data_IF_944495232508
#
_entry.id   IF_944495232508
#
_cell.length_a   1.000
_cell.length_b   1.000
_cell.length_c   1.000
_cell.angle_alpha   90.00
_cell.angle_beta   90.00
_cell.angle_gamma   90.00
#
_symmetry.space_group_name_H-M   'P 1'
#
loop_
_entity.id
_entity.type
_entity.pdbx_description
1 polymer ?
#
# COMPACT_ATOMS: atom_id res chain seq x y z
N UNK A 1 15.01 3.70 -13.20
CA UNK A 1 15.85 2.55 -12.64
C UNK A 1 15.16 1.61 -11.65
N UNK A 2 15.12 0.70 -12.17
CA UNK A 2 14.61 -0.50 -11.24
C UNK A 2 14.86 -0.66 -9.79
N UNK A 3 13.75 -0.34 -8.99
CA UNK A 3 14.18 -0.70 -7.38
C UNK A 3 14.37 -1.95 -7.23
N UNK A 4 16.03 -2.47 -6.14
CA UNK A 4 16.16 -3.54 -6.25
C UNK A 4 14.83 -4.55 -5.18
N UNK A 5 14.94 -5.90 -5.12
CA UNK A 5 13.87 -6.32 -4.45
C UNK A 5 14.08 -5.71 -2.94
N UNK A 6 14.85 -5.91 -2.24
CA UNK A 6 15.02 -5.26 -0.90
C UNK A 6 14.13 -4.05 -0.59
N UNK A 7 14.94 -3.40 -1.80
CA UNK A 7 13.85 -1.60 -1.54
C UNK A 7 12.99 -1.06 -1.47
N UNK A 8 11.98 -2.60 -2.43
CA UNK A 8 10.93 -2.72 -2.89
C UNK A 8 10.13 -3.34 -1.71
N UNK A 9 10.83 -4.29 -1.10
CA UNK A 9 10.09 -4.97 0.13
C UNK A 9 10.19 -3.77 1.44
N UNK A 10 11.02 -3.15 1.63
CA UNK A 10 11.18 -2.46 2.72
C UNK A 10 9.79 -1.04 2.19
N UNK A 11 9.82 -0.52 1.54
CA UNK A 11 9.13 -0.05 0.67
C UNK A 11 7.03 -0.25 0.66
N UNK A 12 7.09 -1.94 0.62
CA UNK A 12 5.99 -2.70 1.17
C UNK A 12 5.72 -2.37 2.84
N UNK A 13 6.85 -2.87 3.54
CA UNK A 13 6.30 -2.90 4.88
C UNK A 13 6.14 -1.53 5.47
N UNK A 14 6.97 -0.67 5.05
CA UNK A 14 6.76 0.86 5.74
C UNK A 14 5.19 1.30 5.21
N UNK A 15 4.70 1.05 4.24
CA UNK A 15 3.15 1.58 3.72
C UNK A 15 2.16 0.38 4.65
N UNK A 16 2.34 -0.44 4.61
CA UNK A 16 1.36 -1.39 5.54
C UNK A 16 1.79 -0.91 7.27
N UNK A 17 2.70 -0.82 7.75
CA UNK A 17 2.69 -0.29 8.90
C UNK A 17 2.05 1.22 8.99
N UNK A 18 2.19 2.33 8.29
CA UNK A 18 1.69 3.62 8.16
C UNK A 18 -0.12 3.09 7.84
N UNK A 19 -0.40 2.43 7.41
CA UNK A 19 -2.22 2.03 6.94
C UNK A 19 -2.17 1.19 8.77
N UNK A 20 -1.44 0.24 8.80
CA UNK A 20 -2.01 -0.08 10.32
C UNK A 20 -2.49 0.91 11.25
N UNK A 21 -1.25 2.02 11.60
CA UNK A 21 -1.59 3.24 12.67
C UNK A 21 -2.92 3.90 12.15
N UNK A 22 -3.02 4.47 10.91
CA UNK A 22 -4.20 4.86 10.22
C UNK A 22 -5.53 4.24 10.49
N UNK A 23 -5.12 2.57 10.72
CA UNK A 23 -6.47 1.78 11.24
C UNK A 23 -6.78 1.76 12.53
N UNK A 24 -5.72 2.49 13.29
CA UNK A 24 -6.19 2.76 14.65
C UNK A 24 -5.30 1.35 15.43
N UNK A 25 -4.60 0.59 14.85
CA UNK A 25 -3.44 -0.58 15.28
C UNK A 25 -2.36 0.30 16.24
N UNK A 26 -1.96 0.16 17.75
CA UNK A 26 -1.19 0.37 18.06
C UNK A 26 0.38 -0.87 18.46
N UNK A 27 1.20 -0.13 19.19
CA UNK A 27 2.03 -0.99 19.52
C UNK A 27 2.90 -2.03 18.38
N UNK A 28 2.89 -1.47 16.87
CA UNK A 28 3.40 -2.33 15.73
C UNK A 28 4.73 -2.84 15.94
N UNK A 29 5.14 -3.70 15.63
CA UNK A 29 6.06 -4.48 15.81
C UNK A 29 6.61 -4.98 14.51
N UNK A 30 8.20 -4.99 13.92
CA UNK A 30 8.54 -5.88 12.62
C UNK A 30 8.71 -7.29 13.24
N UNK A 31 8.65 -8.05 12.75
CA UNK A 31 9.32 -9.17 12.96
C UNK A 31 10.16 -9.80 12.25
N UNK A 32 11.42 -9.58 12.64
CA UNK A 32 12.85 -9.83 11.86
C UNK A 32 12.93 -11.11 11.40
N UNK A 33 12.29 -12.20 11.91
CA UNK A 33 12.13 -13.70 12.14
C UNK A 33 11.06 -14.08 10.66
N UNK A 34 10.54 -13.50 10.36
CA UNK A 34 9.47 -13.32 9.55
C UNK A 34 9.11 -12.24 8.74
N UNK A 35 10.17 -12.69 7.59
CA UNK A 35 10.41 -11.31 6.56
C UNK A 35 9.28 -10.39 6.84
N UNK A 36 9.48 -9.42 7.02
CA UNK A 36 8.33 -7.65 6.93
C UNK A 36 7.36 -8.44 7.45
N UNK A 37 6.60 -9.33 8.46
CA UNK A 37 5.38 -8.96 8.89
C UNK A 37 5.57 -8.45 10.38
N UNK A 38 4.27 -7.47 10.27
CA UNK A 38 4.12 -6.72 11.28
C UNK A 38 3.13 -7.69 12.50
N UNK A 39 3.73 -7.27 13.83
CA UNK A 39 2.73 -8.47 14.49
C UNK A 39 2.11 -6.39 15.83
N UNK A 40 0.67 -6.96 16.13
CA UNK A 40 0.33 -6.12 17.27
C UNK A 40 -0.14 -7.43 18.48
N UNK A 41 0.65 -7.01 19.25
CA UNK A 41 0.58 -7.87 20.73
C UNK A 41 0.62 -9.29 20.29
N UNK A 42 1.74 -9.55 19.41
CA UNK A 42 2.21 -11.02 19.19
C UNK A 42 1.26 -11.33 18.12
N UNK A 43 0.08 -11.03 17.47
CA UNK A 43 -0.77 -11.17 16.13
C UNK A 43 -0.29 -10.74 14.77
N UNK A 44 -0.08 -11.79 14.14
CA UNK A 44 0.66 -11.00 12.21
C UNK A 44 -0.79 -10.14 11.82
N UNK A 45 -0.29 -8.98 11.75
CA UNK A 45 -1.11 -7.77 10.87
C UNK A 45 -1.33 -8.80 9.32
N UNK A 46 -2.42 -8.21 8.72
CA UNK A 46 -2.25 -8.86 6.69
C UNK A 46 -1.47 -7.97 6.77
N UNK A 47 -0.87 -8.45 5.59
CA UNK A 47 0.15 -8.25 4.50
C UNK A 47 -0.68 -7.48 3.19
N UNK A 48 -1.19 -6.29 3.48
CA UNK A 48 -1.79 -5.52 2.54
C UNK A 48 -1.34 -5.29 0.73
N UNK A 49 -0.13 -5.08 1.03
CA UNK A 49 0.74 -4.99 -0.37
C UNK A 49 0.84 -6.23 -0.84
N UNK A 50 0.63 -7.56 -0.21
CA UNK A 50 1.23 -8.93 -0.58
C UNK A 50 0.08 -10.02 -0.90
N UNK A 51 -0.85 -9.73 0.22
CA UNK A 51 -2.26 -10.65 -0.14
C UNK A 51 -3.36 -9.69 -0.41
N UNK A 52 -3.99 -10.74 -1.65
CA UNK A 52 -5.16 -9.94 -2.17
C UNK A 52 -6.35 -9.96 -1.48
N UNK A 53 -6.51 -11.41 -0.30
CA UNK A 53 -6.98 -11.64 0.54
C UNK A 53 -7.48 -10.52 1.87
N UNK A 54 -6.17 -9.81 1.89
CA UNK A 54 -6.00 -8.59 3.10
C UNK A 54 -6.35 -7.26 2.17
N UNK A 55 -6.21 -7.48 0.57
CA UNK A 55 -6.05 -6.15 0.26
C UNK A 55 -7.57 -5.70 -0.45
N UNK A 56 -8.43 -6.71 -0.61
CA UNK A 56 -9.43 -6.72 -1.30
C UNK A 56 -10.46 -6.07 -0.40
N UNK A 57 -10.82 -6.63 0.45
CA UNK A 57 -11.97 -5.84 1.56
C UNK A 57 -11.40 -4.15 1.75
N UNK A 58 -10.19 -3.75 1.76
CA UNK A 58 -9.74 -2.15 1.63
C UNK A 58 -10.51 -1.31 0.59
N UNK A 59 -10.23 -2.03 -0.57
CA UNK A 59 -11.15 -1.53 -2.00
C UNK A 59 -12.58 -1.27 -1.78
N UNK A 60 -13.23 -2.30 -1.00
CA UNK A 60 -14.30 -1.77 -0.58
C UNK A 60 -15.36 -1.30 0.23
N UNK A 61 -14.20 -1.60 1.41
CA UNK A 61 -14.71 -0.40 2.75
C UNK A 61 -14.17 1.08 1.97
N UNK A 62 -13.49 1.16 1.26
CA UNK A 62 -12.91 2.47 1.21
C UNK A 62 -13.16 3.45 -0.22
N UNK A 63 -13.91 2.40 -0.83
CA UNK A 63 -14.42 2.86 -2.53
C UNK A 63 -13.42 3.43 -3.61
N UNK A 64 -12.39 2.80 -3.14
CA UNK A 64 -10.82 2.81 -4.13
C UNK A 64 -11.37 2.51 -5.48
N UNK A 65 -11.25 3.70 -6.42
CA UNK A 65 -11.37 3.27 -8.15
C UNK A 65 -10.04 2.81 -8.56
N UNK A 66 -9.85 1.93 -9.28
CA UNK A 66 -8.72 1.27 -9.54
C UNK A 66 -9.30 1.49 -11.44
N UNK A 67 -7.62 2.19 -11.78
CA UNK A 67 -7.55 2.67 -13.53
C UNK A 67 -6.30 2.78 -13.92
N UNK A 68 -6.47 1.69 -14.93
CA UNK A 68 -5.34 1.73 -15.98
C UNK A 68 -5.07 2.59 -16.99
N UNK A 69 -3.30 3.53 -16.91
CA UNK A 69 -3.16 4.33 -17.69
C UNK A 69 -1.96 4.08 -17.78
N UNK A 70 -1.35 5.46 -18.53
CA UNK A 70 -0.04 6.03 -18.81
C UNK A 70 0.63 6.12 -17.50
N UNK A 71 2.09 6.26 -17.24
CA UNK A 71 2.89 6.88 -16.34
C UNK A 71 3.27 8.53 -16.89
N UNK A 72 2.54 9.00 -16.30
CA UNK A 72 2.44 11.16 -16.88
C UNK A 72 4.94 11.26 -16.73
N UNK A 73 5.38 10.04 -15.91
CA UNK A 73 6.66 10.20 -15.49
C UNK A 73 7.40 9.59 -17.09
N UNK A 74 6.69 9.12 -17.62
CA UNK A 74 7.42 7.90 -18.93
C UNK A 74 6.31 7.84 -19.96
N UNK A 75 6.56 8.52 -20.99
CA UNK A 75 5.59 8.61 -22.05
C UNK A 75 4.79 7.12 -22.51
N UNK A 76 5.75 6.18 -22.46
CA UNK A 76 5.77 4.81 -23.06
C UNK A 76 5.07 3.79 -21.86
N UNK A 77 5.34 4.12 -20.49
CA UNK A 77 5.34 3.57 -19.45
C UNK A 77 3.66 3.31 -19.49
N UNK A 78 3.46 2.08 -18.65
CA UNK A 78 1.65 1.40 -17.97
C UNK A 78 2.15 2.05 -16.51
N UNK A 79 0.85 2.20 -15.96
CA UNK A 79 0.30 2.72 -14.19
C UNK A 79 -0.50 2.07 -13.86
N UNK A 80 -0.80 1.59 -12.65
CA UNK A 80 -2.07 1.48 -12.30
C UNK A 80 -2.49 3.36 -11.01
N UNK A 81 -3.37 3.78 -11.37
CA UNK A 81 -3.92 5.23 -10.72
C UNK A 81 -5.15 4.36 -10.21
N UNK A 82 -4.90 5.02 -8.71
CA UNK A 82 -5.96 4.94 -7.52
C UNK A 82 -6.01 6.12 -7.15
N UNK A 83 -7.20 7.21 -7.69
CA UNK A 83 -7.27 8.54 -7.01
C UNK A 83 -6.08 9.12 -7.60
N UNK A 84 -5.82 9.92 -6.52
CA UNK A 84 -4.66 10.48 -6.90
C UNK A 84 -2.95 10.13 -7.13
N UNK A 85 -2.88 9.17 -6.57
CA UNK A 85 -2.22 8.18 -6.51
C UNK A 85 -1.86 6.98 -8.28
N UNK A 86 -1.04 7.75 -7.97
CA UNK A 86 -0.27 7.11 -9.52
C UNK A 86 1.27 5.90 -9.17
N UNK A 87 0.98 4.38 -9.82
CA UNK A 87 1.96 3.87 -9.19
C UNK A 87 2.40 2.86 -10.90
N UNK A 88 3.56 3.45 -11.45
CA UNK A 88 3.94 2.92 -12.64
C UNK A 88 4.24 1.31 -12.28
N UNK A 89 3.76 0.61 -13.49
CA UNK A 89 4.39 -1.13 -12.90
C UNK A 89 5.72 -1.49 -12.93
N UNK A 90 6.17 -1.01 -13.97
CA UNK A 90 7.88 -0.98 -14.07
C UNK A 90 9.01 -1.21 -12.82
N UNK A 91 8.23 -0.53 -11.26
CA UNK A 91 8.55 -0.40 -9.87
C UNK A 91 8.26 -1.68 -9.14
N UNK A 92 7.44 -2.50 -10.11
CA UNK A 92 6.90 -3.33 -9.11
C UNK A 92 7.18 -4.79 -9.80
N UNK A 93 7.07 -6.04 -9.36
CA UNK A 93 7.95 -6.95 -9.25
C UNK A 93 6.64 -7.79 -10.45
N UNK A 94 5.29 -7.55 -9.90
CA UNK A 94 4.24 -7.92 -11.47
C UNK A 94 3.26 -6.78 -11.34
N UNK A 95 2.16 -6.90 -12.23
CA UNK A 95 1.12 -6.06 -11.81
C UNK A 95 0.27 -5.77 -10.91
N UNK A 96 0.11 -7.46 -10.12
CA UNK A 96 -0.79 -7.32 -8.89
C UNK A 96 0.24 -6.81 -7.82
N UNK A 97 1.30 -6.86 -7.56
CA UNK A 97 1.93 -6.07 -6.78
C UNK A 97 2.16 -4.41 -6.59
N UNK A 98 1.56 -4.41 -8.24
CA UNK A 98 1.76 -2.64 -8.22
C UNK A 98 0.24 -2.38 -7.92
N UNK A 99 -0.67 -2.47 -8.30
CA UNK A 99 -2.21 -2.63 -7.86
C UNK A 99 -2.14 -2.99 -6.23
N UNK A 100 -2.10 -3.89 -5.58
CA UNK A 100 -1.67 -3.44 -3.96
C UNK A 100 -1.66 -2.93 -3.34
N UNK A 101 0.06 -2.31 -3.55
CA UNK A 101 0.70 -1.21 -3.29
C UNK A 101 -0.24 0.13 -3.77
N UNK A 102 -0.72 0.12 -4.92
CA UNK A 102 -1.73 1.54 -5.00
C UNK A 102 -2.62 1.64 -4.36
N UNK A 103 -3.48 0.61 -3.73
CA UNK A 103 -4.48 0.63 -3.42
C UNK A 103 -4.56 0.77 -2.28
N UNK A 104 -2.89 0.32 -1.28
CA UNK A 104 -2.64 0.84 0.08
C UNK A 104 -2.38 2.36 0.05
N UNK A 105 -1.78 2.99 -0.85
CA UNK A 105 -1.24 4.26 -0.43
C UNK A 105 -2.50 4.95 -1.07
N UNK A 106 -3.27 4.43 -1.85
CA UNK A 106 -4.20 5.89 -1.72
C UNK A 106 -5.30 5.43 -0.58
N UNK A 107 -5.74 4.46 -0.12
CA UNK A 107 -6.42 4.71 1.41
C UNK A 107 -5.63 4.82 2.69
N UNK A 108 -4.14 5.00 2.66
CA UNK A 108 -3.38 6.07 3.61
C UNK A 108 -3.46 7.34 3.16
N UNK A 109 -3.78 7.92 2.01
CA UNK A 109 -4.27 9.61 1.33
C UNK A 109 -5.35 9.71 1.54
N UNK A 110 -6.88 8.48 1.96
CA UNK A 110 -8.00 9.26 2.13
C UNK A 110 -8.05 9.15 3.69
N UNK A 111 -7.42 8.38 4.37
CA UNK A 111 -7.45 8.25 6.02
C UNK A 111 -6.60 10.03 6.58
N UNK A 112 -5.73 9.93 5.75
CA UNK A 112 -5.03 11.33 6.19
C UNK A 112 -5.58 12.29 6.24
N UNK A 113 -6.18 12.26 4.53
CA UNK A 113 -7.11 13.42 4.44
C UNK A 113 -8.24 13.80 5.56
N UNK A 114 -8.88 12.96 5.91
CA UNK A 114 -10.61 12.60 6.78
C UNK A 114 -10.35 12.97 8.02
N UNK A 115 -8.72 12.52 8.60
CA UNK A 115 -7.79 13.34 10.15
C UNK A 115 -8.05 14.53 10.12
N UNK A 116 -7.67 15.21 9.18
CA UNK A 116 -7.22 16.90 8.90
C UNK A 116 -8.35 16.83 8.81
N UNK A 117 -9.30 16.86 8.73
CA UNK A 117 -11.00 17.39 8.34
C UNK A 117 -11.82 17.30 9.97
N UNK A 118 -11.50 16.18 10.51
CA UNK A 118 -12.10 16.00 12.35
C UNK A 118 -11.30 16.98 12.96
N UNK A 119 -10.51 17.45 12.65
CA UNK A 119 -9.91 18.04 13.61
C UNK A 119 -10.00 19.75 13.65
N UNK A 120 -11.23 19.84 13.37
CA UNK A 120 -11.54 21.31 12.97
C UNK A 120 -13.17 21.69 13.88
#
# INVERSE_FOLDING_TARGET
>A
MRMSDEEYFRSCVAKERRLAQLLGYENIEECYERAGTLLVNTDALPQWTRDWKACGPLIAAHGVTIQYGKDPAHEHGDAVICGSVNVPFSDHPCKDRAIMFAVVKAVIVLLEHAKCHHSQ
#
